data_IF_250380629402
#
_entry.id   IF_250380629402
#
_cell.length_a   1.000
_cell.length_b   1.000
_cell.length_c   1.000
_cell.angle_alpha   90.00
_cell.angle_beta   90.00
_cell.angle_gamma   90.00
#
_symmetry.space_group_name_H-M   'P 1'
#
loop_
_entity.id
_entity.type
_entity.pdbx_description
1 polymer ?
#
# COMPACT_ATOMS: atom_id res chain seq x y z
N UNK A 1 -14.21 -6.45 -13.52
CA UNK A 1 -14.05 -5.28 -12.65
C UNK A 1 -12.87 -6.34 -11.75
N UNK A 2 -11.80 -6.05 -11.50
CA UNK A 2 -10.83 -6.77 -10.22
C UNK A 2 -10.55 -6.60 -9.02
N UNK A 3 -10.24 -6.93 -8.07
CA UNK A 3 -9.79 -6.15 -7.41
C UNK A 3 -8.23 -5.98 -6.50
N UNK A 4 -7.28 -4.28 -6.90
CA UNK A 4 -6.40 -4.25 -6.51
C UNK A 4 -5.78 -3.81 -5.24
N UNK A 5 -5.37 -4.42 -4.12
CA UNK A 5 -4.90 -4.06 -3.48
C UNK A 5 -3.92 -3.69 -2.78
N UNK A 6 -3.25 -2.44 -2.86
CA UNK A 6 -1.89 -1.60 -2.95
C UNK A 6 -1.43 -0.83 -1.55
N UNK A 7 0.01 -1.07 -1.58
CA UNK A 7 0.01 -0.56 0.02
C UNK A 7 2.08 -0.58 -0.21
N UNK A 8 2.64 0.50 0.53
CA UNK A 8 4.00 0.37 0.54
C UNK A 8 4.56 -0.52 1.51
N UNK A 9 5.49 -1.29 1.43
CA UNK A 9 6.14 -2.82 2.13
C UNK A 9 7.31 -2.26 2.74
N UNK A 10 7.86 -2.14 4.00
CA UNK A 10 8.79 -1.91 4.70
C UNK A 10 9.47 -3.35 5.50
N UNK A 11 9.09 -3.49 6.37
CA UNK A 11 10.02 -5.25 7.11
C UNK A 11 9.01 -5.77 8.07
N UNK A 12 7.72 -5.59 8.19
CA UNK A 12 7.09 -6.44 8.66
C UNK A 12 6.34 -7.45 7.94
N UNK A 13 7.70 -8.54 7.82
CA UNK A 13 6.84 -9.69 6.86
C UNK A 13 5.67 -10.67 7.48
N UNK A 14 5.59 -10.72 8.93
CA UNK A 14 4.58 -11.51 9.57
C UNK A 14 2.99 -10.20 9.57
N UNK A 15 2.88 -9.08 9.23
CA UNK A 15 2.11 -8.30 8.87
C UNK A 15 2.00 -8.65 7.63
N UNK A 16 2.25 -8.77 6.48
CA UNK A 16 2.46 -9.07 5.00
C UNK A 16 1.63 -9.96 5.19
N UNK A 17 2.23 -11.48 5.63
CA UNK A 17 1.49 -12.29 5.69
C UNK A 17 0.24 -12.68 6.31
N UNK A 18 -0.29 -11.65 7.24
CA UNK A 18 -1.52 -11.84 7.48
C UNK A 18 -2.67 -11.11 7.01
N UNK A 19 -1.79 -10.12 6.17
CA UNK A 19 -2.56 -9.05 5.36
C UNK A 19 -2.81 -10.07 3.82
N UNK A 20 -2.18 -10.71 3.36
CA UNK A 20 -2.00 -11.63 2.42
C UNK A 20 -3.11 -12.92 2.49
N UNK A 21 -3.10 -13.25 3.90
CA UNK A 21 -3.98 -14.35 4.49
C UNK A 21 -5.29 -13.79 4.73
N UNK A 22 -5.68 -12.46 4.94
CA UNK A 22 -7.15 -12.18 5.37
C UNK A 22 -8.11 -11.64 3.96
N UNK A 23 -7.16 -11.38 2.93
CA UNK A 23 -7.69 -10.90 1.87
C UNK A 23 -7.74 -11.68 0.80
N UNK A 24 -7.09 -13.26 0.54
CA UNK A 24 -6.38 -13.80 -0.39
C UNK A 24 -8.05 -14.02 -0.90
N UNK A 25 -8.81 -14.59 -0.49
CA UNK A 25 -10.01 -14.93 -1.37
C UNK A 25 -10.64 -13.72 -1.88
N UNK A 26 -10.80 -12.62 -1.43
CA UNK A 26 -11.44 -11.51 -2.29
C UNK A 26 -10.86 -10.75 -2.41
N UNK A 27 -9.20 -10.81 -3.05
CA UNK A 27 -7.89 -9.87 -3.64
C UNK A 27 -7.98 -10.59 -5.02
N UNK A 28 -7.48 -9.98 -6.27
CA UNK A 28 -6.95 -10.66 -7.40
C UNK A 28 -5.63 -10.51 -7.50
N UNK A 29 -4.86 -9.53 -6.80
CA UNK A 29 -4.02 -8.77 -6.95
C UNK A 29 -3.36 -7.57 -5.83
N UNK A 30 -2.04 -8.16 -5.34
CA UNK A 30 -1.53 -7.46 -4.41
C UNK A 30 -0.25 -6.39 -5.02
N UNK A 31 -0.53 -5.20 -5.09
CA UNK A 31 0.43 -4.44 -5.39
C UNK A 31 1.73 -3.98 -4.35
N UNK A 32 2.37 -4.50 -3.85
CA UNK A 32 3.73 -4.76 -3.20
C UNK A 32 4.57 -3.49 -3.95
N UNK A 33 4.34 -2.17 -3.47
CA UNK A 33 5.70 -1.21 -3.53
C UNK A 33 6.93 -1.11 -2.20
N UNK A 34 7.97 -1.65 -2.79
CA UNK A 34 9.10 -1.38 -1.93
C UNK A 34 10.26 -0.75 -2.17
N UNK A 35 11.09 0.12 -1.68
CA UNK A 35 12.69 0.64 -1.87
C UNK A 35 13.53 -0.17 -1.35
N UNK A 36 14.81 0.44 -2.16
CA UNK A 36 15.82 0.33 -1.15
C UNK A 36 16.67 1.16 -0.03
N UNK A 37 15.14 2.23 -0.05
CA UNK A 37 15.74 3.00 0.65
C UNK A 37 14.94 3.47 1.93
N UNK A 38 15.45 4.05 3.07
CA UNK A 38 14.13 4.70 4.08
C UNK A 38 13.96 6.05 3.42
N UNK A 39 12.72 6.62 3.93
CA UNK A 39 12.65 7.97 3.25
C UNK A 39 13.15 9.01 4.19
N UNK A 40 14.35 8.73 5.52
CA UNK A 40 15.56 9.49 5.69
C UNK A 40 16.42 9.33 4.87
N UNK A 41 16.55 8.43 4.02
CA UNK A 41 17.90 8.54 3.09
C UNK A 41 18.52 7.54 3.29
N UNK A 42 18.63 6.76 3.95
CA UNK A 42 19.44 5.39 4.20
C UNK A 42 19.27 4.51 4.04
N UNK A 43 20.10 3.01 3.34
CA UNK A 43 20.13 2.10 2.70
C UNK A 43 19.43 0.78 3.56
N UNK A 44 18.43 0.46 2.72
CA UNK A 44 18.05 -0.96 3.35
C UNK A 44 18.33 -2.07 2.40
N UNK A 45 18.11 -3.28 3.13
CA UNK A 45 17.53 -4.42 2.01
C UNK A 45 16.09 -4.62 1.96
N UNK A 46 15.93 -4.96 0.68
CA UNK A 46 14.67 -5.26 0.30
C UNK A 46 14.27 -6.73 0.58
N UNK A 47 13.27 -6.58 2.14
CA UNK A 47 12.86 -7.41 2.85
C UNK A 47 11.57 -8.08 2.27
N UNK A 48 11.08 -7.88 1.47
CA UNK A 48 10.35 -8.55 0.44
C UNK A 48 11.16 -9.66 -0.44
N UNK A 49 11.59 -9.21 -1.38
CA UNK A 49 12.40 -9.83 -2.39
C UNK A 49 13.66 -10.94 -1.63
N UNK A 50 13.89 -10.45 -0.35
CA UNK A 50 14.96 -11.61 -0.17
C UNK A 50 14.30 -12.64 0.78
N UNK A 51 13.06 -12.56 1.09
CA UNK A 51 12.28 -13.31 1.58
C UNK A 51 11.05 -13.96 0.98
N UNK A 52 11.20 -13.27 -0.78
CA UNK A 52 9.85 -14.04 -1.64
C UNK A 52 9.64 -15.26 -1.33
N UNK A 53 10.88 -16.22 -1.07
CA UNK A 53 10.15 -17.82 -1.00
C UNK A 53 8.63 -17.88 0.02
N UNK A 54 9.13 -17.17 0.75
CA UNK A 54 8.00 -17.47 2.28
C UNK A 54 6.86 -16.90 1.57
N UNK A 55 6.43 -16.48 0.79
CA UNK A 55 5.07 -15.64 0.01
C UNK A 55 4.97 -16.70 -1.08
N UNK A 56 5.47 -17.81 -1.49
CA UNK A 56 5.55 -18.69 -2.99
C UNK A 56 3.75 -18.70 -3.23
N UNK A 57 3.34 -19.13 -1.91
CA UNK A 57 1.74 -19.70 -2.55
C UNK A 57 0.47 -18.20 -2.57
N UNK A 58 1.27 -17.05 -2.87
CA UNK A 58 0.24 -15.68 -3.87
C UNK A 58 1.44 -15.27 -5.03
N UNK A 59 2.62 -16.00 -4.87
CA UNK A 59 3.24 -15.65 -6.26
C UNK A 59 2.94 -15.10 -7.73
N UNK A 60 1.10 -15.84 -7.93
CA UNK A 60 0.42 -15.46 -8.86
C UNK A 60 -0.43 -14.05 -9.02
N UNK A 61 -0.30 -13.65 -7.00
CA UNK A 61 -1.33 -12.33 -6.97
C UNK A 61 -0.56 -11.26 -7.32
N UNK A 62 0.72 -11.47 -6.59
CA UNK A 62 1.42 -10.34 -5.49
C UNK A 62 2.65 -9.90 -7.29
N UNK A 63 2.25 -8.97 -7.07
CA UNK A 63 2.92 -7.32 -7.91
C UNK A 63 3.90 -6.89 -7.52
N UNK A 64 4.97 -7.09 -7.36
CA UNK A 64 6.28 -6.96 -6.83
C UNK A 64 7.10 -5.28 -7.78
N UNK A 65 6.69 -4.11 -7.41
CA UNK A 65 7.39 -3.41 -7.95
C UNK A 65 8.28 -2.37 -7.03
N UNK A 66 9.69 -2.37 -7.42
CA UNK A 66 10.55 -1.87 -6.43
C UNK A 66 11.04 -0.27 -6.79
N UNK A 67 10.71 0.56 -6.19
CA UNK A 67 11.15 2.47 -6.03
C UNK A 67 12.76 2.31 -6.20
N UNK A 68 13.67 2.33 -7.12
CA UNK A 68 15.01 2.26 -7.02
C UNK A 68 15.72 3.69 -6.93
N UNK A 69 14.67 4.37 -6.74
CA UNK A 69 14.95 6.15 -6.84
C UNK A 69 14.71 6.88 -5.36
N UNK A 70 16.00 7.68 -4.78
CA UNK A 70 15.07 8.65 -3.68
C UNK A 70 15.68 9.81 -3.75
N UNK A 71 14.58 10.88 -4.40
CA UNK A 71 15.43 12.16 -4.61
C UNK A 71 15.68 12.83 -3.54
N UNK A 72 16.64 13.69 -3.79
CA UNK A 72 16.81 14.63 -2.44
C UNK A 72 16.57 16.21 -3.09
N UNK A 73 16.04 16.48 -3.91
CA UNK A 73 15.47 17.64 -4.71
C UNK A 73 14.60 17.33 -5.64
N UNK A 74 13.09 18.41 -5.17
CA UNK A 74 11.76 18.24 -5.74
C UNK A 74 11.49 19.31 -6.12
N UNK A 75 12.00 20.04 -6.58
CA UNK A 75 12.27 21.76 -7.64
C UNK A 75 11.10 21.04 -9.12
N UNK A 76 12.09 19.86 -10.11
CA UNK A 76 11.07 19.67 -10.51
C UNK A 76 9.74 19.06 -10.88
N UNK A 77 9.42 19.37 -9.62
CA UNK A 77 7.76 18.33 -9.35
C UNK A 77 6.81 19.80 -8.56
N UNK A 78 7.65 20.60 -9.16
CA UNK A 78 6.61 21.97 -8.73
C UNK A 78 5.03 22.08 -9.50
N UNK A 79 5.19 21.38 -10.26
CA UNK A 79 3.15 20.81 -11.10
C UNK A 79 2.98 19.50 -10.79
N UNK A 80 2.47 19.60 -11.52
CA UNK A 80 1.37 18.40 -11.11
C UNK A 80 1.91 17.51 -12.26
N UNK A 81 2.67 15.55 -11.87
CA UNK A 81 2.84 15.11 -13.18
C UNK A 81 1.80 14.04 -13.33
N UNK A 82 1.92 13.03 -14.11
CA UNK A 82 1.01 12.19 -14.03
C UNK A 82 0.77 11.68 -12.93
N UNK A 83 1.74 10.69 -11.62
CA UNK A 83 1.55 10.57 -10.65
C UNK A 83 1.87 11.22 -9.30
N UNK A 84 2.19 12.09 -9.70
CA UNK A 84 2.72 13.23 -8.35
C UNK A 84 2.06 14.34 -8.76
N UNK A 85 1.40 14.34 -7.27
CA UNK A 85 0.93 15.89 -7.34
C UNK A 85 2.16 17.15 -7.23
N UNK A 86 1.33 18.30 -7.18
CA UNK A 86 2.23 19.29 -7.88
C UNK A 86 2.53 19.72 -6.18
N UNK A 87 4.12 19.86 -5.99
CA UNK A 87 4.70 19.95 -4.49
C UNK A 87 4.57 21.57 -4.33
N UNK A 88 4.25 22.37 -5.02
CA UNK A 88 3.93 23.72 -4.89
C UNK A 88 2.18 23.99 -4.18
N UNK A 89 1.54 22.76 -3.94
CA UNK A 89 0.31 22.82 -3.33
C UNK A 89 0.72 22.61 -2.16
N UNK A 90 -0.45 22.88 -1.24
CA UNK A 90 -0.35 23.43 0.22
C UNK A 90 -0.76 21.80 1.02
N UNK A 91 -0.32 21.37 2.29
CA UNK A 91 -0.47 20.36 3.22
C UNK A 91 -2.08 21.16 4.30
N UNK A 92 -2.39 19.98 4.38
CA UNK A 92 -3.48 20.17 5.26
C UNK A 92 -3.28 21.67 6.19
N UNK A 93 -1.86 22.06 6.89
CA UNK A 93 -1.81 23.02 7.65
C UNK A 93 -1.04 23.89 6.76
N UNK A 94 -1.24 24.29 5.68
CA UNK A 94 -0.93 25.15 4.80
C UNK A 94 0.48 25.86 4.14
N UNK A 95 1.09 24.70 4.61
CA UNK A 95 2.40 24.30 3.97
C UNK A 95 2.75 23.84 2.94
N UNK A 96 3.73 24.65 1.80
CA UNK A 96 3.65 23.71 0.86
C UNK A 96 4.58 22.79 0.64
N UNK A 97 4.07 21.72 -0.10
CA UNK A 97 4.53 20.17 0.02
C UNK A 97 6.54 20.60 -0.70
N UNK A 98 6.83 20.87 -1.33
CA UNK A 98 8.32 21.51 -1.21
C UNK A 98 8.88 22.15 -0.17
N UNK A 99 8.35 22.55 1.03
CA UNK A 99 9.12 23.29 2.01
C UNK A 99 8.93 22.28 3.40
N UNK A 100 8.41 21.22 3.25
CA UNK A 100 8.53 20.09 4.23
C UNK A 100 9.78 19.62 4.31
N UNK A 101 10.20 19.18 4.96
CA UNK A 101 11.16 18.49 5.38
C UNK A 101 11.85 17.30 4.36
N UNK A 102 12.72 17.22 4.01
CA UNK A 102 13.10 16.37 2.98
C UNK A 102 12.43 14.72 3.01
N UNK A 103 12.12 14.61 4.33
CA UNK A 103 12.07 12.66 4.59
C UNK A 103 10.21 12.84 4.22
N UNK A 104 9.58 13.77 4.03
CA UNK A 104 8.20 13.90 3.84
C UNK A 104 7.94 14.40 2.58
N UNK A 105 8.77 14.81 1.68
CA UNK A 105 9.07 14.56 0.30
C UNK A 105 8.75 13.46 -0.39
N UNK A 106 10.39 12.61 0.45
CA UNK A 106 10.16 11.53 -0.08
C UNK A 106 9.24 10.46 0.06
N UNK A 107 9.02 10.60 1.28
CA UNK A 107 7.21 9.60 1.86
C UNK A 107 6.81 10.18 0.89
N UNK A 108 6.22 11.55 0.46
CA UNK A 108 5.44 11.30 -1.01
C UNK A 108 5.25 11.03 -2.37
N UNK A 109 6.52 10.55 -2.67
CA UNK A 109 7.27 10.70 -3.91
C UNK A 109 6.85 8.90 -3.76
N UNK A 110 7.41 8.57 -2.26
CA UNK A 110 7.44 6.57 -2.71
C UNK A 110 5.94 6.33 -2.66
N UNK A 111 5.12 7.05 -2.08
CA UNK A 111 3.63 7.12 -1.88
C UNK A 111 3.05 6.94 -3.07
N UNK A 112 3.14 7.85 -4.01
CA UNK A 112 3.09 8.58 -5.45
C UNK A 112 3.45 7.29 -6.45
N UNK A 113 4.61 6.79 -6.01
CA UNK A 113 5.46 5.78 -6.92
C UNK A 113 4.66 4.77 -7.04
N UNK A 114 4.22 4.39 -6.15
CA UNK A 114 2.77 3.23 -5.60
C UNK A 114 1.99 2.86 -6.54
N UNK A 115 1.48 4.01 -7.74
CA UNK A 115 0.49 4.15 -8.40
C UNK A 115 1.11 3.24 -9.88
N UNK A 116 2.72 3.73 -10.51
CA UNK A 116 3.41 2.93 -11.04
C UNK A 116 3.21 1.20 -10.55
N UNK A 117 3.27 0.98 -9.50
CA UNK A 117 2.70 -0.51 -9.25
C UNK A 117 1.56 -1.17 -9.65
N UNK A 118 0.57 -0.56 -10.22
CA UNK A 118 -1.04 0.20 -9.88
C UNK A 118 -1.19 -0.11 -12.07
N UNK A 119 -0.23 0.90 -12.39
CA UNK A 119 -0.22 0.67 -13.83
C UNK A 119 0.42 -0.34 -14.41
N UNK A 120 1.35 -1.08 -14.12
CA UNK A 120 2.42 -1.84 -14.21
C UNK A 120 1.62 -3.33 -13.91
N UNK A 121 0.55 -3.72 -12.59
CA UNK A 121 -0.21 -4.55 -12.98
C UNK A 121 -1.84 -4.61 -13.83
N UNK A 122 -1.46 -3.32 -14.77
CA UNK A 122 -2.55 -4.01 -15.36
C UNK A 122 -3.91 -2.89 -14.94
N UNK A 123 -4.08 -2.29 -13.88
CA UNK A 123 -5.60 -2.21 -13.70
C UNK A 123 -6.13 -1.36 -15.02
N UNK A 124 -7.31 -1.34 -14.86
CA UNK A 124 -8.07 -0.52 -15.49
C UNK A 124 -9.47 0.11 -14.92
N UNK A 125 -9.79 1.23 -15.50
CA UNK A 125 -10.75 2.18 -15.01
C UNK A 125 -11.85 1.56 -14.07
N UNK A 126 -12.04 0.51 -14.22
CA UNK A 126 -13.26 -0.57 -13.97
C UNK A 126 -12.99 -1.45 -12.80
N UNK A 127 -12.20 -0.80 -12.28
CA UNK A 127 -11.40 -1.87 -11.49
C UNK A 127 -11.32 -1.22 -9.89
N UNK A 128 -11.32 -2.19 -8.54
CA UNK A 128 -11.26 -1.51 -7.18
C UNK A 128 -9.89 -1.41 -7.38
N UNK A 129 -9.34 0.11 -6.77
CA UNK A 129 -8.11 -0.29 -6.32
C UNK A 129 -8.23 0.04 -5.00
N UNK A 130 -7.47 -0.67 -4.10
CA UNK A 130 -7.53 -0.18 -2.49
C UNK A 130 -6.06 0.25 -2.36
N UNK A 131 -5.53 1.55 -1.79
CA UNK A 131 -4.44 2.24 -1.46
C UNK A 131 -4.89 1.84 0.42
N UNK A 132 -3.55 2.02 0.76
CA UNK A 132 -3.32 1.87 2.44
C UNK A 132 -1.73 1.52 2.79
N UNK A 133 -1.45 1.98 4.04
CA UNK A 133 -0.20 1.40 4.54
C UNK A 133 -0.51 0.00 5.35
N UNK A 134 0.77 -0.68 5.24
CA UNK A 134 0.39 -2.46 5.15
C UNK A 134 -0.16 -2.76 5.98
N UNK A 135 -0.22 -2.11 7.79
CA UNK A 135 -1.23 -2.30 8.77
C UNK A 135 -2.76 -1.99 8.48
N UNK A 136 -2.88 -1.37 7.76
CA UNK A 136 -4.22 -0.64 7.57
C UNK A 136 -5.26 -1.66 6.38
N UNK A 137 -5.63 -3.06 7.01
CA UNK A 137 -6.02 -4.22 6.43
C UNK A 137 -7.51 -3.59 6.28
N UNK A 138 -8.29 -3.75 4.84
CA UNK A 138 -9.63 -3.27 5.32
C UNK A 138 -10.30 -4.82 5.59
N UNK A 139 -11.52 -4.95 5.94
CA UNK A 139 -12.39 -5.60 6.29
C UNK A 139 -13.04 -6.81 5.04
N UNK A 140 -12.50 -7.80 4.77
CA UNK A 140 -13.00 -8.82 3.52
C UNK A 140 -13.91 -8.56 3.07
N UNK A 141 -15.04 -8.48 4.11
CA UNK A 141 -16.78 -8.68 4.01
C UNK A 141 -16.66 -7.77 3.12
N UNK A 142 -16.51 -6.41 2.97
CA UNK A 142 -16.88 -5.70 2.51
C UNK A 142 -16.51 -5.79 0.29
N UNK A 143 -15.79 -6.54 0.57
CA UNK A 143 -15.17 -6.86 -1.01
C UNK A 143 -16.03 -8.40 -1.60
N UNK A 144 -15.99 -9.43 -0.80
CA UNK A 144 -17.28 -10.52 -1.07
C UNK A 144 -18.47 -10.15 -1.69
N UNK A 145 -18.70 -8.71 -2.13
CA UNK A 145 -19.84 -8.07 -2.61
C UNK A 145 -19.60 -6.67 -3.34
N UNK A 146 -19.42 -6.46 -4.43
CA UNK A 146 -19.36 -5.17 -5.03
C UNK A 146 -20.49 -4.71 -5.50
N UNK A 147 -21.54 -4.75 -5.22
CA UNK A 147 -22.59 -4.47 -5.63
C UNK A 147 -22.66 -3.03 -5.88
N UNK A 148 -22.17 -2.40 -4.55
CA UNK A 148 -21.87 -1.04 -3.75
C UNK A 148 -21.21 0.02 -4.92
N UNK A 149 -19.87 -0.85 -5.22
CA UNK A 149 -18.99 -0.17 -6.09
C UNK A 149 -19.43 0.46 -7.09
N UNK A 150 -18.98 1.94 -7.50
CA UNK A 150 -19.50 2.21 -8.70
C UNK A 150 -17.83 3.28 -8.95
N UNK A 151 -17.00 3.04 -9.86
CA UNK A 151 -15.97 3.05 -11.03
C UNK A 151 -16.05 4.56 -10.38
N UNK A 152 -16.41 5.53 -10.73
CA UNK A 152 -16.49 7.07 -10.78
C UNK A 152 -16.52 7.69 -10.02
N UNK A 153 -17.04 6.84 -8.30
CA UNK A 153 -16.63 7.51 -7.35
C UNK A 153 -15.48 7.48 -6.42
N UNK A 154 -14.94 8.03 -5.04
CA UNK A 154 -13.34 7.62 -4.19
C UNK A 154 -14.55 7.15 -2.93
N UNK A 155 -14.12 6.20 -2.70
CA UNK A 155 -14.56 5.95 -1.62
C UNK A 155 -13.70 6.15 0.10
N UNK A 156 -13.95 6.44 1.15
CA UNK A 156 -12.65 6.39 2.52
C UNK A 156 -13.92 5.40 3.34
N UNK A 157 -12.88 4.50 3.41
CA UNK A 157 -12.42 3.45 4.74
C UNK A 157 -12.39 4.25 5.89
N UNK A 158 -13.47 3.77 6.97
CA UNK A 158 -13.39 4.40 8.31
C UNK A 158 -12.48 3.27 8.85
N UNK A 159 -11.51 3.60 9.40
CA UNK A 159 -10.43 2.56 10.28
C UNK A 159 -11.15 2.74 11.74
N UNK A 160 -11.25 1.28 12.13
CA UNK A 160 -11.15 0.96 13.78
C UNK A 160 -9.73 0.71 13.80
N UNK A 161 -9.02 1.27 14.71
CA UNK A 161 -8.03 0.30 15.62
C UNK A 161 -8.21 -0.28 16.28
N UNK A 162 -7.52 -2.05 16.15
CA UNK A 162 -7.87 -2.62 17.17
C UNK A 162 -6.27 -3.62 17.45
N UNK A 163 -5.77 -3.06 18.92
CA UNK A 163 -4.92 -3.43 19.68
C UNK A 163 -4.98 -5.14 19.70
N UNK A 164 -4.16 -6.13 18.72
CA UNK A 164 -3.81 -7.22 18.80
C UNK A 164 -2.47 -7.53 19.36
N UNK A 165 -2.51 -8.62 20.39
CA UNK A 165 -1.66 -9.13 21.08
C UNK A 165 -0.97 -10.58 19.91
N UNK A 166 -0.05 -10.56 19.36
CA UNK A 166 0.52 -11.22 18.11
C UNK A 166 1.34 -12.12 18.89
N UNK A 167 1.92 -12.31 20.34
CA UNK A 167 2.97 -13.24 21.16
C UNK A 167 2.36 -14.50 21.33
N UNK A 168 0.98 -14.66 21.21
CA UNK A 168 0.14 -16.52 21.60
C UNK A 168 -0.84 -16.40 20.81
N UNK A 169 -1.21 -15.55 19.28
CA UNK A 169 -2.51 -15.84 18.66
C UNK A 169 -1.64 -16.82 17.36
N UNK A 170 -2.28 -17.97 17.10
CA UNK A 170 -1.87 -18.52 15.60
C UNK A 170 -2.91 -18.01 15.00
N UNK A 171 -2.68 -17.81 13.71
CA UNK A 171 -3.62 -17.32 12.40
C UNK A 171 -4.78 -18.21 12.36
N UNK A 172 -5.39 -19.16 12.96
CA UNK A 172 -6.80 -19.66 13.03
C UNK A 172 -7.25 -18.96 14.22
N UNK A 173 -6.28 -18.41 15.63
CA UNK A 173 -7.46 -17.49 16.39
C UNK A 173 -7.78 -15.59 15.92
N UNK A 174 -6.57 -15.71 15.30
CA UNK A 174 -6.90 -14.39 14.58
C UNK A 174 -7.98 -14.63 13.64
N UNK A 175 -8.51 -15.57 13.05
CA UNK A 175 -9.68 -15.42 11.88
C UNK A 175 -10.76 -15.77 13.03
N UNK A 176 -10.62 -16.38 14.14
CA UNK A 176 -12.03 -16.76 15.05
C UNK A 176 -12.49 -15.15 15.51
N UNK A 177 -11.38 -14.37 16.10
CA UNK A 177 -11.51 -12.84 16.52
C UNK A 177 -12.53 -11.81 15.09
N UNK A 178 -11.90 -12.27 13.89
CA UNK A 178 -11.61 -11.15 13.02
C UNK A 178 -14.03 -11.79 12.85
N UNK A 179 -13.98 -12.78 12.77
CA UNK A 179 -15.41 -13.30 12.15
C UNK A 179 -16.20 -12.98 13.35
N UNK A 180 -16.06 -11.98 14.53
CA UNK A 180 -16.63 -11.86 15.97
C UNK A 180 -17.42 -10.35 15.54
N UNK A 181 -17.21 -9.87 15.21
CA UNK A 181 -18.05 -8.53 14.51
C UNK A 181 -18.86 -8.22 13.60
#
# INVERSE_FOLDING_TARGET
>A
MKVFDSFIFFNELELLEMRLNILNDVVDYFVLTESPFTVSGNEKPLYYQENRDRFSRWNDKIIHYVTEEIPNNFDHMLEKTKYHVAYKDLDPYGTPMIQLPIRFQRALFNRNNSAFGIENAGASDDDLIITSDADEIINPYVLENLDWFDPNNHYLSDLKCSHMNIQNVTLQKLWEMLKKK
#
